data_IF_510583726897
#
_entry.id   IF_510583726897
#
_cell.length_a   1.000
_cell.length_b   1.000
_cell.length_c   1.000
_cell.angle_alpha   90.00
_cell.angle_beta   90.00
_cell.angle_gamma   90.00
#
_symmetry.space_group_name_H-M   'P 1'
#
loop_
_entity.id
_entity.type
_entity.pdbx_description
1 polymer ?
#
# COMPACT_ATOMS: atom_id res chain seq x y z
N UNK A 1 26.89 16.58 -10.76
CA UNK A 1 26.76 15.22 -10.44
C UNK A 1 26.07 15.11 -9.44
N UNK A 2 25.34 13.83 -9.12
CA UNK A 2 24.92 12.69 -10.17
C UNK A 2 23.46 12.33 -9.88
N UNK A 3 22.71 12.33 -10.52
CA UNK A 3 20.96 11.78 -10.24
C UNK A 3 20.68 10.55 -11.36
N UNK A 4 21.87 10.74 -12.08
CA UNK A 4 21.75 9.77 -13.41
C UNK A 4 22.32 8.07 -13.56
N UNK A 5 22.33 7.49 -11.71
CA UNK A 5 22.51 6.43 -11.98
C UNK A 5 21.43 5.52 -10.50
N UNK A 6 19.69 5.66 -10.96
CA UNK A 6 19.22 4.55 -10.20
C UNK A 6 17.55 4.13 -11.28
N UNK A 7 17.76 4.32 -12.55
CA UNK A 7 17.25 3.56 -13.32
C UNK A 7 17.52 2.19 -13.79
N UNK A 8 16.21 1.01 -13.63
CA UNK A 8 16.34 -0.44 -12.95
C UNK A 8 17.13 -0.70 -11.82
N UNK A 9 15.88 -0.99 -10.95
CA UNK A 9 15.51 -2.30 -9.95
C UNK A 9 14.00 -2.26 -9.92
N UNK A 10 13.51 -3.46 -10.03
CA UNK A 10 12.13 -3.85 -10.57
C UNK A 10 11.27 -3.20 -9.97
N UNK A 11 9.69 -2.89 -11.10
CA UNK A 11 8.40 -2.62 -10.64
C UNK A 11 8.03 -3.22 -9.44
N UNK A 12 8.84 -2.95 -8.11
CA UNK A 12 8.03 -3.40 -6.80
C UNK A 12 8.01 -2.09 -5.87
N UNK A 13 6.70 -2.13 -5.95
CA UNK A 13 5.52 -0.91 -4.70
C UNK A 13 6.32 0.11 -4.99
N UNK A 14 6.60 1.37 -5.54
CA UNK A 14 6.59 2.71 -4.69
C UNK A 14 5.88 2.92 -3.65
N UNK A 15 6.26 2.48 -2.28
CA UNK A 15 5.32 2.93 -1.62
C UNK A 15 6.03 4.41 -1.01
N UNK A 16 4.92 5.00 -0.50
CA UNK A 16 4.94 6.69 -0.05
C UNK A 16 4.66 6.51 1.05
N UNK A 17 5.87 6.86 2.09
CA UNK A 17 5.57 6.96 3.46
C UNK A 17 5.01 8.22 4.37
N UNK A 18 4.75 9.46 3.18
CA UNK A 18 5.10 10.47 3.59
C UNK A 18 3.73 11.42 2.18
N UNK A 19 2.93 11.94 3.01
CA UNK A 19 1.86 12.78 1.66
C UNK A 19 2.76 14.03 0.63
N UNK A 20 3.92 14.55 1.31
CA UNK A 20 4.63 15.10 0.51
C UNK A 20 5.05 14.25 -0.64
N UNK A 21 5.34 13.11 -0.41
CA UNK A 21 6.20 12.33 -1.59
C UNK A 21 5.05 11.93 -2.33
N UNK A 22 3.39 11.94 -2.27
CA UNK A 22 2.67 12.07 -2.83
C UNK A 22 2.51 13.44 -3.97
N UNK A 23 2.35 14.23 -2.98
CA UNK A 23 2.42 15.67 -3.41
C UNK A 23 3.23 15.80 -4.26
N UNK A 24 4.40 15.64 -4.05
CA UNK A 24 5.89 15.89 -5.59
C UNK A 24 5.76 14.81 -6.60
N UNK A 25 5.10 13.54 -6.46
CA UNK A 25 4.71 12.85 -7.48
C UNK A 25 3.39 13.85 -8.30
N UNK A 26 2.81 14.12 -7.72
CA UNK A 26 1.57 14.49 -8.47
C UNK A 26 2.08 15.87 -8.91
N UNK A 27 2.70 16.79 -8.49
CA UNK A 27 2.96 17.88 -9.11
C UNK A 27 4.46 17.68 -10.70
N UNK A 28 4.76 16.53 -10.46
CA UNK A 28 5.72 15.86 -11.24
C UNK A 28 5.33 15.57 -12.68
N UNK A 29 3.93 15.01 -12.33
CA UNK A 29 3.56 13.86 -13.32
C UNK A 29 2.17 14.71 -13.92
N UNK A 30 1.70 15.69 -13.24
CA UNK A 30 0.10 16.55 -13.23
C UNK A 30 0.33 18.04 -13.56
N UNK A 31 1.37 18.09 -12.77
CA UNK A 31 1.53 19.85 -12.71
C UNK A 31 0.42 20.19 -11.88
N UNK A 32 -0.24 19.52 -10.68
CA UNK A 32 -1.11 20.21 -10.03
C UNK A 32 -0.32 20.10 -8.39
N UNK A 33 -0.69 21.29 -7.92
CA UNK A 33 -0.11 21.55 -6.69
C UNK A 33 -0.90 21.32 -5.95
N UNK A 34 -1.24 20.67 -4.50
CA UNK A 34 -2.25 20.39 -3.77
C UNK A 34 -0.84 20.83 -2.39
N UNK A 35 -2.25 21.57 -1.44
CA UNK A 35 -1.22 21.59 -0.03
C UNK A 35 -1.39 20.23 0.91
N UNK A 36 0.22 20.12 1.80
CA UNK A 36 0.10 18.37 2.49
C UNK A 36 -1.40 18.23 3.00
N UNK A 37 -2.11 19.31 3.59
CA UNK A 37 -3.55 18.57 4.18
C UNK A 37 -4.37 18.41 3.47
N UNK A 38 -4.52 19.42 2.40
CA UNK A 38 -5.66 19.35 0.83
C UNK A 38 -5.05 17.72 0.46
N UNK A 39 -3.85 17.34 0.20
CA UNK A 39 -3.93 15.98 -0.46
C UNK A 39 -3.97 14.57 0.70
N UNK A 40 -3.65 15.14 2.03
CA UNK A 40 -4.34 14.23 2.99
C UNK A 40 -5.69 13.81 2.93
N UNK A 41 -6.71 14.93 2.88
CA UNK A 41 -8.10 15.29 2.92
C UNK A 41 -8.81 14.25 1.61
N UNK A 42 -7.71 14.59 0.37
CA UNK A 42 -8.29 13.87 -0.75
C UNK A 42 -7.64 12.33 -0.68
N UNK A 43 -6.68 11.77 -0.21
CA UNK A 43 -6.47 10.25 0.46
C UNK A 43 -7.37 9.75 1.15
N UNK A 44 -7.37 10.88 2.16
CA UNK A 44 -8.33 9.70 2.54
C UNK A 44 -10.24 9.30 1.91
N UNK A 45 -10.79 10.33 1.27
CA UNK A 45 -11.72 10.78 0.67
C UNK A 45 -12.24 9.08 -0.24
N UNK A 46 -10.50 9.59 -0.88
CA UNK A 46 -10.28 8.13 -1.98
C UNK A 46 -10.08 7.00 -1.40
N UNK A 47 -10.80 6.83 -0.35
CA UNK A 47 -9.67 5.21 0.57
C UNK A 47 -8.48 5.25 0.72
N UNK A 48 -7.73 5.78 0.50
CA UNK A 48 -6.59 5.49 0.39
C UNK A 48 -5.78 4.78 1.93
N UNK A 49 -5.53 3.92 2.46
CA UNK A 49 -4.65 3.19 2.81
C UNK A 49 -2.66 3.23 3.05
N UNK A 50 -2.14 3.42 3.82
CA UNK A 50 -1.01 2.98 3.58
C UNK A 50 -1.05 1.73 4.17
N UNK A 51 -1.38 0.92 5.62
CA UNK A 51 -1.45 -0.26 5.44
C UNK A 51 -1.83 -1.03 4.64
N UNK A 52 -1.23 -1.87 4.53
CA UNK A 52 -0.92 -2.81 3.31
C UNK A 52 -1.47 -4.40 4.52
N UNK A 53 -2.59 -4.89 4.69
CA UNK A 53 -2.35 -6.48 5.83
C UNK A 53 -1.64 -7.12 5.16
N UNK A 54 -0.96 -7.74 6.14
CA UNK A 54 -0.28 -9.11 5.67
C UNK A 54 -1.26 -10.41 5.35
N UNK A 55 -1.23 -10.46 3.74
CA UNK A 55 -2.61 -11.69 3.89
C UNK A 55 -2.42 -12.87 4.26
N UNK A 56 -1.68 -12.99 5.17
CA UNK A 56 -1.29 -13.88 5.62
C UNK A 56 -1.27 -14.05 7.48
N UNK A 57 -2.63 -13.94 8.56
CA UNK A 57 -2.55 -13.67 9.85
C UNK A 57 -1.01 -14.34 10.64
N UNK A 58 -0.09 -14.28 11.42
CA UNK A 58 0.70 -14.89 12.36
C UNK A 58 0.91 -16.05 12.60
N UNK A 59 -0.98 -15.73 13.50
CA UNK A 59 -1.31 -17.05 13.60
C UNK A 59 -1.85 -18.44 13.05
N UNK A 60 -1.55 -18.20 11.46
CA UNK A 60 -2.35 -19.09 10.92
C UNK A 60 -1.68 -20.02 10.48
N UNK A 61 -2.70 -21.27 10.94
CA UNK A 61 -2.19 -22.17 10.85
C UNK A 61 -3.09 -23.49 9.20
N UNK A 62 -2.58 -23.77 8.92
CA UNK A 62 -3.37 -24.70 7.62
C UNK A 62 -3.76 -25.48 7.83
N UNK A 63 -3.55 -26.48 8.50
CA UNK A 63 -3.62 -27.53 8.81
C UNK A 63 -5.37 -27.87 9.85
N UNK A 64 -4.88 -26.44 11.09
CA UNK A 64 -5.91 -26.34 11.97
C UNK A 64 -7.50 -25.77 11.41
N UNK A 65 -6.76 -24.92 10.17
CA UNK A 65 -8.41 -24.53 9.53
C UNK A 65 -8.67 -25.46 8.43
N UNK A 66 -8.39 -26.77 8.17
CA UNK A 66 -8.77 -27.75 7.18
C UNK A 66 -9.67 -28.39 7.56
N UNK A 67 -8.85 -28.94 9.07
CA UNK A 67 -9.57 -29.88 10.26
C UNK A 67 -10.94 -28.91 11.12
N UNK A 68 -11.07 -27.70 11.10
CA UNK A 68 -12.27 -27.23 11.43
C UNK A 68 -13.18 -27.34 10.14
N UNK A 69 -12.91 -26.34 8.96
CA UNK A 69 -14.13 -26.67 8.11
C UNK A 69 -14.28 -28.30 7.87
N UNK A 70 -13.39 -29.44 7.83
CA UNK A 70 -14.29 -30.49 7.62
C UNK A 70 -15.34 -31.00 8.79
N UNK A 71 -14.86 -30.61 10.08
CA UNK A 71 -15.92 -31.13 11.15
C UNK A 71 -17.05 -29.68 10.80
N UNK A 72 -17.32 -28.44 10.46
CA UNK A 72 -18.35 -27.59 10.37
C UNK A 72 -19.27 -28.58 9.06
N UNK A 73 -18.65 -29.21 8.34
CA UNK A 73 -19.32 -29.51 6.82
C UNK A 73 -20.36 -30.86 7.24
N UNK A 74 -19.69 -31.61 8.40
CA UNK A 74 -20.13 -32.66 9.02
C UNK A 74 -21.59 -32.41 9.94
N UNK A 75 -21.54 -31.13 10.38
CA UNK A 75 -22.72 -31.18 11.65
C UNK A 75 -23.66 -31.04 10.27
#
# INVERSE_FOLDING_TARGET
>A
YSYALKTRKLQLGITYVHVHQIVDYVVKTYSVQYSVSGMTQWLHQNGFSYKQPKGVPRKFNPEKQAQFIHDYKKQ
#
